data_IF_412205797135
#
_entry.id   IF_412205797135
#
_cell.length_a   1.000
_cell.length_b   1.000
_cell.length_c   1.000
_cell.angle_alpha   90.00
_cell.angle_beta   90.00
_cell.angle_gamma   90.00
#
_symmetry.space_group_name_H-M   'P 1'
#
loop_
_entity.id
_entity.type
_entity.pdbx_description
1 polymer ?
#
# COMPACT_ATOMS: atom_id res chain seq x y z
N UNK A 1 7.92 -13.39 -9.05
CA UNK A 1 8.91 -12.43 -7.77
C UNK A 1 9.97 -13.11 -7.42
N UNK A 2 10.93 -12.44 -6.91
CA UNK A 2 12.49 -12.20 -5.95
C UNK A 2 12.21 -12.40 -4.70
N UNK A 3 12.71 -13.52 -4.17
CA UNK A 3 12.38 -13.46 -3.25
C UNK A 3 12.84 -12.71 -1.62
N UNK A 4 13.84 -12.02 -2.16
CA UNK A 4 13.81 -10.55 -1.45
C UNK A 4 12.44 -9.82 -1.20
N UNK A 5 11.89 -9.38 -2.69
CA UNK A 5 10.92 -8.56 -2.35
C UNK A 5 9.69 -9.25 -1.96
N UNK A 6 9.30 -10.28 -1.96
CA UNK A 6 8.53 -11.27 -0.85
C UNK A 6 8.79 -10.77 0.57
N UNK A 7 9.71 -10.88 1.01
CA UNK A 7 10.04 -11.09 2.50
C UNK A 7 9.79 -9.56 2.63
N UNK A 8 10.14 -8.73 1.94
CA UNK A 8 9.88 -7.15 2.40
C UNK A 8 8.38 -6.69 2.31
N UNK A 9 7.76 -7.22 1.57
CA UNK A 9 6.44 -7.52 1.35
C UNK A 9 5.87 -7.99 2.75
N UNK A 10 6.46 -9.08 3.24
CA UNK A 10 5.51 -9.47 4.15
C UNK A 10 6.22 -8.85 5.61
N UNK A 11 6.88 -8.27 5.51
CA UNK A 11 7.76 -7.70 7.14
C UNK A 11 6.60 -6.35 7.13
N UNK A 12 6.80 -5.75 5.92
CA UNK A 12 5.53 -4.68 6.11
C UNK A 12 4.25 -4.76 5.98
N UNK A 13 3.37 -5.39 5.94
CA UNK A 13 2.01 -5.67 5.87
C UNK A 13 1.99 -6.96 6.54
N UNK A 14 2.45 -7.89 7.46
CA UNK A 14 2.50 -8.85 8.58
C UNK A 14 1.84 -8.01 9.88
N UNK A 15 2.31 -6.83 9.95
CA UNK A 15 1.69 -5.92 11.13
C UNK A 15 0.22 -5.64 10.82
N UNK A 16 0.02 -5.08 9.66
CA UNK A 16 -1.65 -5.09 9.56
C UNK A 16 -2.64 -6.19 9.33
N UNK A 17 -2.43 -7.16 8.88
CA UNK A 17 -3.38 -8.36 9.14
C UNK A 17 -2.76 -9.61 9.77
N UNK A 18 -1.91 -9.60 10.98
CA UNK A 18 -1.69 -10.61 11.59
C UNK A 18 -2.65 -10.93 13.08
N UNK A 19 -3.43 -9.81 13.06
CA UNK A 19 -4.36 -10.02 13.83
C UNK A 19 -5.72 -10.37 13.96
N UNK A 20 -5.88 -10.55 12.06
CA UNK A 20 -7.19 -10.59 11.92
C UNK A 20 -7.12 -12.10 11.33
N UNK A 21 -6.18 -12.53 11.21
CA UNK A 21 -5.59 -14.40 10.90
C UNK A 21 -6.51 -14.79 11.97
N UNK A 22 -6.83 -16.01 11.18
CA UNK A 22 -6.74 -17.01 12.30
C UNK A 22 -5.36 -17.90 12.66
N UNK A 23 -5.27 -18.63 14.03
CA UNK A 23 -4.00 -19.06 14.27
C UNK A 23 -3.55 -20.62 13.43
N UNK A 24 -4.10 -21.06 12.40
CA UNK A 24 -4.25 -21.86 11.74
C UNK A 24 -3.08 -21.56 10.35
N UNK A 25 -3.46 -20.50 9.96
CA UNK A 25 -2.74 -19.39 8.89
C UNK A 25 -1.85 -18.83 9.24
N UNK A 26 -0.42 -19.44 8.44
CA UNK A 26 0.72 -18.62 9.13
C UNK A 26 0.69 -17.16 8.29
N UNK A 27 1.44 -16.10 8.40
CA UNK A 27 1.31 -14.90 7.50
C UNK A 27 1.83 -14.98 6.65
N UNK A 28 3.06 -15.52 5.91
CA UNK A 28 3.65 -15.66 4.92
C UNK A 28 2.64 -16.61 4.12
N UNK A 29 2.11 -17.95 4.04
CA UNK A 29 1.04 -18.62 3.52
C UNK A 29 -0.01 -17.85 3.41
N UNK A 30 -0.28 -16.48 4.20
CA UNK A 30 -1.90 -15.87 3.58
C UNK A 30 -1.28 -14.76 2.62
N UNK A 31 -0.06 -14.45 2.68
CA UNK A 31 -0.11 -13.39 1.93
C UNK A 31 0.52 -13.93 0.39
N UNK A 32 1.35 -15.38 0.35
CA UNK A 32 1.65 -16.08 -0.83
C UNK A 32 0.16 -16.53 -1.38
N UNK A 33 -1.15 -17.06 -0.76
CA UNK A 33 -2.38 -17.52 -1.37
C UNK A 33 -2.95 -16.23 -1.76
N UNK A 34 -2.76 -15.37 -1.55
CA UNK A 34 -3.45 -14.00 -1.60
C UNK A 34 -2.72 -12.93 -3.29
N UNK A 35 -1.25 -13.40 -3.49
CA UNK A 35 -0.69 -12.54 -4.46
C UNK A 35 -0.91 -13.95 -5.38
N UNK A 36 -0.86 -15.03 -4.87
CA UNK A 36 -1.18 -16.45 -6.26
C UNK A 36 -2.68 -15.77 -7.11
N UNK A 37 -3.55 -15.51 -5.88
CA UNK A 37 -4.84 -15.06 -6.33
C UNK A 37 -5.35 -14.16 -7.29
N UNK A 38 -4.40 -12.95 -6.89
CA UNK A 38 -4.31 -11.51 -7.44
C UNK A 38 -3.79 -11.72 -8.81
N UNK A 39 -2.82 -12.19 -8.69
CA UNK A 39 -1.64 -12.30 -9.80
C UNK A 39 -2.24 -13.47 -10.95
N UNK A 40 -3.07 -14.23 -10.86
CA UNK A 40 -3.37 -15.66 -11.35
C UNK A 40 -5.22 -15.58 -11.41
N UNK A 41 -6.06 -14.69 -11.08
CA UNK A 41 -7.36 -14.80 -10.45
C UNK A 41 -7.82 -16.36 -10.44
N UNK A 42 -6.82 -17.47 -9.64
CA UNK A 42 -6.83 -18.68 -8.91
C UNK A 42 -8.15 -18.92 -8.05
N UNK A 43 -9.16 -19.71 -8.54
CA UNK A 43 -10.21 -20.47 -7.58
C UNK A 43 -9.76 -20.74 -5.96
N UNK A 44 -10.56 -20.29 -5.11
CA UNK A 44 -9.86 -20.48 -3.63
C UNK A 44 -9.93 -21.81 -3.48
N UNK A 45 -10.69 -22.18 -4.24
CA UNK A 45 -10.39 -24.23 -3.77
C UNK A 45 -9.44 -24.54 -4.16
N UNK A 46 -8.50 -23.99 -5.27
CA UNK A 46 -7.37 -24.03 -5.68
C UNK A 46 -5.98 -23.46 -4.93
N UNK A 47 -6.56 -22.72 -4.04
CA UNK A 47 -5.82 -21.66 -3.73
C UNK A 47 -5.21 -22.72 -2.37
N UNK A 48 -6.62 -23.06 -1.51
CA UNK A 48 -6.46 -23.70 -0.59
C UNK A 48 -5.88 -25.27 -0.32
N UNK A 49 -5.71 -25.58 -1.62
CA UNK A 49 -4.92 -27.01 -1.67
C UNK A 49 -3.49 -27.29 -1.99
N UNK A 50 -3.33 -25.43 -2.80
CA UNK A 50 -1.73 -25.38 -2.98
C UNK A 50 -1.18 -25.09 -2.01
N UNK A 51 -1.48 -23.77 -0.93
CA UNK A 51 -1.36 -23.95 0.21
C UNK A 51 -1.25 -24.11 1.36
N UNK A 52 -1.94 -25.59 1.56
CA UNK A 52 -2.25 -26.15 2.52
C UNK A 52 -3.05 -25.54 3.71
N UNK A 53 -4.09 -24.69 2.90
CA UNK A 53 -5.16 -24.40 4.53
C UNK A 53 -6.22 -25.00 4.06
N UNK A 54 -6.91 -24.93 5.62
CA UNK A 54 -8.17 -26.22 6.22
C UNK A 54 -9.40 -25.90 5.21
N UNK A 55 -9.50 -25.30 4.35
CA UNK A 55 -11.01 -24.59 3.58
C UNK A 55 -11.03 -23.70 2.66
N UNK A 56 -11.56 -23.81 1.42
CA UNK A 56 -11.68 -22.65 0.68
C UNK A 56 -12.16 -21.12 1.34
N UNK A 57 -12.44 -21.43 2.04
CA UNK A 57 -13.40 -20.45 2.76
C UNK A 57 -11.83 -19.51 3.66
N UNK A 58 -10.90 -20.24 4.31
CA UNK A 58 -9.85 -19.87 4.99
C UNK A 58 -9.01 -19.20 3.59
N UNK A 59 -8.78 -19.66 2.90
CA UNK A 59 -8.72 -18.85 1.70
C UNK A 59 -9.01 -17.34 1.22
N UNK A 60 -10.22 -17.37 0.99
CA UNK A 60 -10.72 -16.06 1.16
C UNK A 60 -10.47 -15.52 2.27
N UNK A 61 -11.03 -16.07 3.58
CA UNK A 61 -10.70 -14.49 4.65
C UNK A 61 -8.70 -14.10 4.36
N UNK A 62 -8.12 -15.24 4.11
CA UNK A 62 -6.89 -14.79 3.71
C UNK A 62 -6.46 -13.68 2.91
N UNK A 63 -7.32 -14.30 1.61
CA UNK A 63 -7.49 -13.05 0.50
C UNK A 63 -7.86 -11.79 0.77
N UNK A 64 -8.89 -11.51 1.75
CA UNK A 64 -9.97 -10.62 1.91
C UNK A 64 -8.57 -9.59 2.67
N UNK A 65 -8.62 -10.43 4.02
CA UNK A 65 -7.12 -9.71 4.73
C UNK A 65 -6.15 -8.87 4.34
N UNK A 66 -5.02 -9.50 3.63
CA UNK A 66 -4.25 -8.93 3.24
C UNK A 66 -4.20 -8.10 1.76
N UNK A 67 -5.59 -8.34 0.85
CA UNK A 67 -6.03 -7.46 -0.36
C UNK A 67 -7.09 -6.09 0.81
N UNK A 68 -7.33 -5.96 1.73
CA UNK A 68 -7.41 -5.05 2.48
C UNK A 68 -6.24 -4.30 3.13
N UNK A 69 -5.04 -4.92 3.51
CA UNK A 69 -3.82 -4.36 4.31
C UNK A 69 -3.03 -3.71 2.99
N UNK A 70 -2.97 -4.27 1.79
CA UNK A 70 -2.14 -4.00 0.74
C UNK A 70 -3.12 -2.34 0.21
N UNK A 71 -4.30 -2.61 -0.11
CA UNK A 71 -5.36 -1.30 -0.30
C UNK A 71 -5.35 -0.12 0.68
N UNK A 72 -4.94 -0.30 2.17
CA UNK A 72 -4.66 0.75 3.77
C UNK A 72 -3.29 1.11 2.99
N UNK A 73 -2.60 0.22 2.75
CA UNK A 73 -1.00 1.13 2.71
C UNK A 73 -1.34 1.65 1.38
N UNK A 74 -1.65 0.87 0.49
CA UNK A 74 -1.68 1.80 -1.28
C UNK A 74 -2.11 3.25 -0.69
N UNK A 75 -3.28 3.29 -0.23
CA UNK A 75 -4.61 4.59 0.02
C UNK A 75 -3.51 5.04 1.16
N UNK A 76 -2.99 4.69 2.05
CA UNK A 76 -2.00 5.95 2.67
C UNK A 76 -0.92 6.65 1.58
N UNK A 77 -0.32 5.72 0.65
CA UNK A 77 0.66 6.17 -0.48
C UNK A 77 -0.14 7.29 -1.24
N UNK A 78 -1.32 6.97 -1.58
CA UNK A 78 -2.11 8.13 -2.46
C UNK A 78 -2.29 8.99 -1.44
N UNK A 79 -2.80 9.60 -0.49
CA UNK A 79 -3.04 10.01 -0.13
C UNK A 79 -1.83 10.94 0.37
N UNK A 80 -0.46 10.36 1.03
CA UNK A 80 0.82 10.56 0.83
C UNK A 80 1.40 12.10 -0.22
N UNK A 81 1.10 11.15 -1.74
CA UNK A 81 1.31 11.97 -3.20
C UNK A 81 0.65 13.09 -3.03
N UNK A 82 -0.53 13.18 -2.43
CA UNK A 82 -1.72 14.17 -2.97
C UNK A 82 -1.29 15.43 -2.11
N UNK A 83 -0.64 14.55 -0.69
CA UNK A 83 0.25 15.95 0.16
C UNK A 83 1.31 16.20 -0.13
N UNK A 84 2.12 15.72 -0.97
CA UNK A 84 3.91 15.50 -1.45
C UNK A 84 3.50 17.08 -2.74
N UNK A 85 2.54 16.68 -3.57
CA UNK A 85 2.25 17.13 -4.68
C UNK A 85 1.66 19.06 -4.12
N UNK A 86 0.73 18.53 -3.18
CA UNK A 86 0.23 19.73 -2.23
C UNK A 86 1.12 20.76 -2.05
N UNK A 87 2.32 20.30 -1.21
CA UNK A 87 3.49 20.62 -0.76
C UNK A 87 4.58 21.37 -1.68
N UNK A 88 4.72 20.76 -2.40
CA UNK A 88 5.60 20.65 -4.02
C UNK A 88 4.66 21.93 -4.53
N UNK A 89 3.60 22.11 -4.92
CA UNK A 89 3.07 23.17 -5.36
C UNK A 89 3.18 24.23 -4.44
N UNK A 90 2.73 23.64 -3.43
CA UNK A 90 2.60 25.26 -2.16
C UNK A 90 3.99 25.73 -2.19
N UNK A 91 5.70 25.46 -2.47
CA UNK A 91 6.65 25.49 -2.52
C UNK A 91 7.05 26.28 -3.74
N UNK A 92 6.29 26.30 -5.10
CA UNK A 92 6.12 26.53 -6.01
C UNK A 92 5.46 28.10 -5.80
N UNK A 93 4.25 27.97 -5.80
CA UNK A 93 3.47 29.27 -5.20
C UNK A 93 3.83 30.13 -4.38
N UNK A 94 4.39 29.56 -3.44
CA UNK A 94 5.30 30.32 -1.88
C UNK A 94 6.87 31.24 -2.78
N UNK A 95 7.35 30.55 -4.46
CA UNK A 95 8.48 30.86 -4.38
C UNK A 95 7.68 32.29 -5.80
N UNK A 96 6.46 32.35 -6.50
CA UNK A 96 5.96 33.02 -7.22
C UNK A 96 5.73 34.10 -6.44
N UNK A 97 5.02 34.17 -5.14
CA UNK A 97 4.75 35.09 -4.20
C UNK A 97 5.27 35.89 -4.07
N UNK A 98 6.81 35.21 -3.49
CA UNK A 98 7.70 36.10 -2.90
C UNK A 98 8.78 36.99 -4.10
N UNK A 99 8.06 36.33 -5.42
CA UNK A 99 9.50 36.74 -6.72
C UNK A 99 8.18 38.21 -6.76
N UNK A 100 6.75 37.83 -6.95
CA UNK A 100 5.78 38.91 -6.73
C UNK A 100 6.08 40.29 -5.97
N UNK A 101 5.88 39.39 -4.48
CA UNK A 101 6.41 40.92 -3.66
C UNK A 101 7.45 41.45 -3.82
N UNK A 102 8.77 40.79 -4.09
CA UNK A 102 10.20 41.31 -4.73
C UNK A 102 10.09 42.69 -6.07
N UNK A 103 9.67 42.20 -6.40
CA UNK A 103 8.88 43.23 -7.47
C UNK A 103 8.24 44.03 -7.01
N UNK A 104 6.90 44.15 -6.31
CA UNK A 104 5.87 45.43 -5.79
C UNK A 104 6.90 46.75 -4.59
N UNK A 105 8.01 45.82 -4.29
CA UNK A 105 8.67 46.93 -3.16
C UNK A 105 9.94 47.39 -3.86
N UNK A 106 11.14 47.11 -5.27
CA UNK A 106 11.57 47.78 -5.78
C UNK A 106 11.01 48.27 -7.24
N UNK A 107 9.68 49.18 -7.04
CA UNK A 107 9.59 50.02 -7.66
C UNK A 107 9.14 50.99 -7.14
N UNK A 108 9.67 51.89 -5.77
CA UNK A 108 9.49 52.84 -4.91
C UNK A 108 10.37 53.52 -4.41
N UNK A 109 11.53 53.56 -5.50
CA UNK A 109 12.41 54.45 -5.68
C UNK A 109 13.00 54.71 -7.44
N UNK A 110 12.76 55.61 -7.92
CA UNK A 110 13.01 57.11 -7.80
C UNK A 110 12.18 57.71 -8.58
#
# INVERSE_FOLDING_TARGET
>A
MSNSTFHKLLELLTPSFTSCLPPSVLPDVALAAALCRLAHGTPYATVARWFGLDSPEAARLAFFVVGQAVCENMSMFVEFWKEAERTQMGFLVGAEVQTRFRKKIGAKQI
#
